data_IF_053506231784
#
_entry.id   IF_053506231784
#
_cell.length_a   1.000
_cell.length_b   1.000
_cell.length_c   1.000
_cell.angle_alpha   90.00
_cell.angle_beta   90.00
_cell.angle_gamma   90.00
#
_symmetry.space_group_name_H-M   'P 1'
#
loop_
_entity.id
_entity.type
_entity.pdbx_description
1 polymer ?
#
# COMPACT_ATOMS: atom_id res chain seq x y z
N UNK A 1 -10.37 16.73 -0.55
CA UNK A 1 -10.14 15.43 -0.20
C UNK A 1 -11.33 14.73 0.05
N UNK A 2 -11.06 15.19 1.66
CA UNK A 2 -12.15 14.91 2.60
C UNK A 2 -13.38 14.39 1.90
N UNK A 3 -14.48 15.29 1.41
CA UNK A 3 -15.53 15.13 0.58
C UNK A 3 -15.61 13.95 -0.36
N UNK A 4 -14.51 13.13 -0.94
CA UNK A 4 -14.26 12.27 -2.20
C UNK A 4 -13.88 11.06 -1.19
N UNK A 5 -13.67 11.27 -0.21
CA UNK A 5 -13.33 10.10 0.49
C UNK A 5 -15.12 9.67 1.46
N UNK A 6 -15.48 10.32 1.76
CA UNK A 6 -16.69 10.44 2.55
C UNK A 6 -17.78 9.67 1.58
N UNK A 7 -17.96 10.41 0.54
CA UNK A 7 -18.47 10.22 -1.00
C UNK A 7 -18.59 7.95 -1.34
N UNK A 8 -17.68 7.97 -1.45
CA UNK A 8 -16.82 7.06 -2.13
C UNK A 8 -16.74 5.79 -1.10
N UNK A 9 -16.19 5.73 0.14
CA UNK A 9 -15.74 4.65 0.96
C UNK A 9 -17.92 4.35 1.29
N UNK A 10 -18.10 5.48 1.66
CA UNK A 10 -19.41 5.07 2.52
C UNK A 10 -20.61 4.51 1.76
N UNK A 11 -20.56 5.11 -0.03
CA UNK A 11 -21.51 4.40 -0.40
C UNK A 11 -21.24 3.16 -1.37
N UNK A 12 -19.89 3.30 -1.72
CA UNK A 12 -19.23 1.68 -2.40
C UNK A 12 -18.80 0.83 -1.68
N UNK A 13 -18.81 1.02 -0.21
CA UNK A 13 -17.91 0.02 0.42
C UNK A 13 -16.45 -0.13 -0.07
N UNK A 14 -15.58 0.54 -0.58
CA UNK A 14 -14.31 0.32 -1.10
C UNK A 14 -13.43 0.66 -0.05
N UNK A 15 -12.15 0.39 -0.30
CA UNK A 15 -11.12 0.57 0.48
C UNK A 15 -10.39 1.71 0.09
N UNK A 16 -10.32 3.04 0.73
CA UNK A 16 -9.23 4.00 0.17
C UNK A 16 -7.68 3.65 0.55
N UNK A 17 -7.28 3.93 -0.83
CA UNK A 17 -5.94 4.21 -0.63
C UNK A 17 -4.82 5.56 -1.65
N UNK A 18 -4.08 5.42 -1.22
CA UNK A 18 -3.25 6.65 -1.58
C UNK A 18 -2.07 5.74 -2.50
N UNK A 19 -1.94 6.41 -3.40
CA UNK A 19 -1.06 6.10 -4.77
C UNK A 19 0.47 7.08 -4.90
N UNK A 20 1.37 6.14 -5.24
CA UNK A 20 2.62 6.60 -5.03
C UNK A 20 3.18 8.19 -4.54
N UNK A 21 3.09 8.25 -3.16
CA UNK A 21 3.24 9.21 -2.56
C UNK A 21 4.25 9.76 -2.79
N UNK A 22 5.58 9.66 -3.66
CA UNK A 22 6.83 9.82 -4.15
C UNK A 22 6.59 10.98 -5.35
N UNK A 23 5.27 10.65 -5.68
CA UNK A 23 5.02 11.70 -7.16
C UNK A 23 4.91 13.09 -7.17
N UNK A 24 6.14 13.30 -7.36
CA UNK A 24 6.53 15.33 -6.97
C UNK A 24 6.30 15.62 -5.35
N UNK A 25 6.78 13.92 -4.39
CA UNK A 25 7.14 14.28 -3.09
C UNK A 25 5.69 15.11 -2.38
N UNK A 26 4.74 14.79 -2.90
CA UNK A 26 3.28 15.69 -2.49
C UNK A 26 2.94 15.13 -1.39
N UNK A 27 3.01 14.05 -1.07
CA UNK A 27 3.06 13.51 0.29
C UNK A 27 3.70 13.44 1.35
N UNK A 28 3.80 13.95 2.91
CA UNK A 28 4.46 13.82 3.82
C UNK A 28 4.15 12.79 5.08
N UNK A 29 4.62 12.53 6.17
CA UNK A 29 3.84 12.15 7.04
C UNK A 29 3.46 12.84 7.54
N UNK A 30 3.18 13.77 8.08
CA UNK A 30 1.94 14.54 9.11
C UNK A 30 0.76 14.42 7.67
N UNK A 31 0.67 14.73 6.88
CA UNK A 31 -0.44 14.81 5.72
C UNK A 31 -0.90 13.04 5.76
N UNK A 32 -0.06 12.24 5.68
CA UNK A 32 -0.55 10.31 5.77
C UNK A 32 -1.21 10.64 7.11
N UNK A 33 -0.76 11.57 8.13
CA UNK A 33 -1.09 10.68 9.47
C UNK A 33 -2.77 11.70 9.33
N UNK A 34 -2.82 12.12 9.07
CA UNK A 34 -4.38 13.44 9.07
C UNK A 34 -5.42 12.45 8.26
N UNK A 35 -4.40 12.23 6.89
CA UNK A 35 -5.55 11.02 6.23
C UNK A 35 -5.91 9.94 6.23
N UNK A 36 -5.22 9.15 7.58
CA UNK A 36 -5.29 7.74 7.84
C UNK A 36 -6.63 8.23 8.94
N UNK A 37 -6.98 9.35 9.80
CA UNK A 37 -7.70 9.69 10.70
C UNK A 37 -9.03 10.46 10.00
N UNK A 38 -8.88 10.26 8.80
CA UNK A 38 -9.97 10.92 7.88
C UNK A 38 -10.44 9.29 7.02
N UNK A 39 -9.82 8.76 7.55
CA UNK A 39 -10.29 6.85 6.84
C UNK A 39 -9.65 6.55 5.72
N UNK A 40 -8.59 6.86 5.39
CA UNK A 40 -7.70 6.26 4.28
C UNK A 40 -6.80 4.94 4.91
N UNK A 41 -7.24 3.97 4.62
CA UNK A 41 -6.35 2.64 5.03
C UNK A 41 -5.33 2.36 4.64
N UNK A 42 -4.86 2.61 3.19
CA UNK A 42 -4.07 1.96 2.64
C UNK A 42 -3.19 2.93 1.86
N UNK A 43 -1.51 2.48 1.87
CA UNK A 43 -0.72 3.91 1.41
C UNK A 43 0.29 2.91 0.65
N UNK A 44 0.92 3.08 -0.63
CA UNK A 44 1.33 2.51 -1.73
C UNK A 44 3.08 2.50 -1.21
N UNK A 45 3.82 1.67 -0.89
CA UNK A 45 4.95 2.00 -0.52
C UNK A 45 6.37 1.56 -1.36
N UNK A 46 5.62 0.92 -2.45
CA UNK A 46 6.77 0.04 -3.48
C UNK A 46 5.65 0.33 -4.53
N UNK A 47 6.10 0.98 -5.84
CA UNK A 47 5.18 1.30 -7.40
C UNK A 47 6.46 0.74 -7.81
N UNK A 48 6.62 -0.15 -8.69
CA UNK A 48 7.22 -0.42 -9.83
C UNK A 48 7.49 0.70 -10.94
N UNK A 49 6.93 1.32 -11.31
CA UNK A 49 6.96 2.28 -12.37
C UNK A 49 8.15 3.79 -11.74
N UNK A 50 8.64 3.73 -10.46
CA UNK A 50 8.51 4.30 -9.58
C UNK A 50 10.22 3.85 -8.82
N UNK A 51 10.50 2.67 -8.88
CA UNK A 51 11.27 1.70 -8.59
C UNK A 51 12.48 3.05 -7.65
N UNK A 52 13.37 3.81 -8.48
CA UNK A 52 14.30 4.28 -8.07
C UNK A 52 14.08 5.27 -7.66
N UNK A 53 12.63 5.99 -6.83
CA UNK A 53 11.99 6.69 -6.22
C UNK A 53 11.72 6.07 -4.91
N UNK A 54 11.10 4.83 -4.78
CA UNK A 54 10.79 4.46 -3.53
C UNK A 54 11.71 4.16 -2.50
N UNK A 55 13.02 3.95 -2.78
CA UNK A 55 14.28 4.39 -1.61
C UNK A 55 14.29 5.96 -1.55
N UNK A 56 14.16 7.14 -1.76
CA UNK A 56 14.52 7.60 -1.69
C UNK A 56 15.88 8.89 -2.35
N UNK A 57 16.27 9.97 -1.44
CA UNK A 57 17.12 10.49 -2.34
C UNK A 57 17.74 11.12 -1.12
N UNK A 58 18.59 12.09 -1.74
CA UNK A 58 19.60 12.70 -0.63
C UNK A 58 18.16 14.25 0.24
N UNK A 59 17.37 14.95 -0.62
CA UNK A 59 16.20 15.61 -0.13
C UNK A 59 14.89 14.96 0.46
N UNK A 60 14.70 13.89 -0.09
CA UNK A 60 13.25 12.98 0.06
C UNK A 60 13.61 11.44 0.94
N UNK A 61 12.75 11.33 2.14
CA UNK A 61 12.60 9.61 2.49
C UNK A 61 12.60 8.61 1.84
N UNK A 62 12.54 7.78 2.19
CA UNK A 62 12.05 6.73 1.12
C UNK A 62 10.49 6.54 1.48
N UNK A 63 9.61 5.51 0.55
CA UNK A 63 8.77 5.66 1.00
C UNK A 63 8.01 4.87 2.11
N UNK A 64 8.88 3.96 2.83
CA UNK A 64 9.15 3.14 3.80
C UNK A 64 9.58 4.09 4.90
N UNK A 65 10.52 4.45 5.24
CA UNK A 65 10.96 5.67 6.07
C UNK A 65 9.68 6.65 6.23
N UNK A 66 8.86 7.30 5.02
CA UNK A 66 7.59 8.17 5.19
C UNK A 66 6.27 7.41 5.64
N UNK A 67 6.52 6.05 5.26
CA UNK A 67 5.26 5.29 5.82
C UNK A 67 5.45 5.30 8.10
N UNK A 68 6.96 4.50 8.07
CA UNK A 68 7.24 4.64 9.15
C UNK A 68 7.19 5.40 10.58
N UNK A 69 7.14 6.61 9.02
CA UNK A 69 7.22 7.91 10.17
C UNK A 69 5.52 8.16 10.53
N UNK A 70 4.99 7.74 9.48
CA UNK A 70 3.23 8.07 9.82
C UNK A 70 2.76 7.40 10.99
N UNK A 71 3.16 5.93 11.05
CA UNK A 71 3.02 4.99 11.83
C UNK A 71 3.47 5.32 13.56
N UNK A 72 4.79 5.87 13.34
CA UNK A 72 5.31 6.47 14.75
C UNK A 72 4.39 7.30 15.46
N UNK A 73 3.67 8.24 14.26
CA UNK A 73 2.40 10.10 14.94
C UNK A 73 1.61 9.05 15.35
N UNK A 74 1.21 8.00 15.29
CA UNK A 74 -0.44 7.12 15.91
C UNK A 74 -1.20 6.64 14.21
N UNK A 75 -0.71 6.66 13.43
CA UNK A 75 -1.43 6.56 12.15
C UNK A 75 -1.42 5.16 12.31
N UNK A 76 -2.79 4.59 11.53
CA UNK A 76 -3.10 3.14 11.40
C UNK A 76 -3.10 3.23 9.88
N UNK A 77 -2.70 2.81 9.36
CA UNK A 77 -2.00 2.26 7.27
C UNK A 77 -1.21 0.90 7.07
N UNK A 78 -1.97 0.89 6.35
CA UNK A 78 -1.46 -0.25 5.73
C UNK A 78 -0.27 -0.75 4.57
N UNK A 79 0.61 -0.93 4.10
CA UNK A 79 1.44 -0.15 3.00
C UNK A 79 1.18 -1.70 1.67
N UNK A 80 1.14 -1.20 0.93
CA UNK A 80 0.65 -1.62 -0.29
C UNK A 80 1.48 -1.44 -1.69
N UNK A 81 1.85 -2.65 -2.09
CA UNK A 81 2.44 -2.49 -3.61
C UNK A 81 1.79 -2.68 -4.96
N UNK A 82 2.33 -1.92 -5.42
CA UNK A 82 1.23 -1.97 -7.35
C UNK A 82 2.47 -1.66 -8.38
N UNK A 83 2.40 -2.50 -9.46
CA UNK A 83 2.59 -1.99 -10.72
C UNK A 83 2.30 -0.80 -11.41
N UNK A 84 1.58 -0.34 -11.46
CA UNK A 84 1.12 1.18 -11.78
C UNK A 84 1.08 0.46 -13.21
N UNK A 85 0.54 -0.19 -13.95
CA UNK A 85 0.96 -1.25 -14.80
C UNK A 85 -0.28 -0.20 -15.82
N UNK A 86 0.19 0.23 -17.02
CA UNK A 86 -0.43 1.23 -17.99
C UNK A 86 -0.33 -0.02 -19.22
N UNK A 87 -0.05 -1.17 -19.50
CA UNK A 87 0.21 -1.88 -20.60
C UNK A 87 -0.02 -3.09 -20.06
N UNK A 88 -0.95 -4.15 -20.77
CA UNK A 88 -1.00 -5.53 -20.35
C UNK A 88 -0.68 -6.15 -21.60
N UNK A 89 0.16 -5.82 -23.05
CA UNK A 89 0.33 -6.61 -23.99
C UNK A 89 1.37 -7.20 -23.45
N UNK A 90 2.56 -6.50 -22.70
CA UNK A 90 3.78 -7.11 -22.46
C UNK A 90 4.87 -6.08 -23.46
N UNK A 91 4.48 -5.46 -24.07
CA UNK A 91 5.10 -4.57 -25.44
C UNK A 91 5.57 -3.20 -24.88
N UNK A 92 4.20 -2.63 -23.94
CA UNK A 92 4.16 -1.29 -23.63
C UNK A 92 5.17 -0.95 -22.57
N UNK A 93 5.34 0.29 -21.90
CA UNK A 93 5.76 0.78 -21.06
C UNK A 93 4.64 0.63 -20.25
N UNK A 94 5.52 0.59 -18.45
CA UNK A 94 4.75 0.21 -17.49
C UNK A 94 3.91 -1.22 -17.84
N UNK A 95 4.84 -2.58 -17.43
CA UNK A 95 4.04 -3.48 -17.90
C UNK A 95 3.15 -4.28 -16.53
N UNK A 96 2.70 -4.76 -16.76
CA UNK A 96 1.86 -5.49 -15.36
C UNK A 96 2.75 -6.36 -14.82
N UNK A 97 2.45 -6.89 -13.59
CA UNK A 97 3.58 -7.88 -12.36
C UNK A 97 4.90 -7.56 -12.02
N UNK A 98 4.88 -6.18 -11.50
CA UNK A 98 6.23 -5.88 -11.09
C UNK A 98 6.01 -5.52 -10.02
N UNK A 99 5.07 -5.38 -9.36
CA UNK A 99 4.53 -5.41 -7.58
C UNK A 99 3.20 -6.03 -7.60
N UNK A 100 2.96 -6.19 -6.35
CA UNK A 100 1.75 -6.78 -5.83
C UNK A 100 1.16 -7.29 -4.36
N UNK A 101 -0.40 -7.33 -3.89
CA UNK A 101 -0.53 -7.90 -2.57
C UNK A 101 -0.65 -9.27 -2.75
N UNK A 102 -0.15 -10.17 -1.62
CA UNK A 102 -0.92 -11.19 -1.56
C UNK A 102 -1.66 -11.18 -0.53
N UNK A 103 -3.04 -11.61 -0.18
CA UNK A 103 -4.24 -11.54 0.44
C UNK A 103 -4.69 -12.80 0.71
N UNK A 104 -4.58 -12.84 2.48
CA UNK A 104 -5.08 -13.74 2.58
C UNK A 104 -6.78 -13.79 2.87
N UNK A 105 -7.33 -14.29 1.75
CA UNK A 105 -8.57 -14.31 1.80
C UNK A 105 -9.63 -15.49 1.02
N UNK A 106 -10.42 -16.06 1.07
CA UNK A 106 -11.37 -16.54 -0.07
C UNK A 106 -11.39 -15.78 -1.49
N UNK A 107 -11.51 -16.20 -2.55
CA UNK A 107 -11.53 -15.81 -3.93
C UNK A 107 -13.14 -14.99 -4.02
N UNK A 108 -13.55 -14.08 -3.24
CA UNK A 108 -14.99 -13.50 -2.95
C UNK A 108 -14.36 -11.90 -2.77
N UNK A 109 -15.26 -10.56 -3.37
CA UNK A 109 -14.85 -9.62 -3.28
C UNK A 109 -15.19 -9.09 -2.38
N UNK A 110 -15.87 -9.58 -1.53
CA UNK A 110 -16.18 -8.59 -0.37
C UNK A 110 -15.30 -9.24 0.78
N UNK A 111 -15.13 -10.39 0.83
CA UNK A 111 -13.66 -11.31 1.68
C UNK A 111 -12.38 -10.71 1.23
N UNK A 112 -12.11 -10.03 0.21
CA UNK A 112 -10.70 -9.76 -0.56
C UNK A 112 -10.74 -8.07 0.09
N UNK A 113 -11.85 -7.30 -0.18
CA UNK A 113 -12.10 -6.36 0.72
C UNK A 113 -11.84 -5.91 1.85
N UNK A 114 -12.26 -6.89 2.78
CA UNK A 114 -12.40 -7.07 4.29
C UNK A 114 -11.04 -7.20 4.51
N UNK A 115 -10.29 -7.97 3.78
CA UNK A 115 -8.63 -8.43 4.09
C UNK A 115 -8.40 -7.18 4.14
N UNK A 116 -8.53 -6.44 2.89
CA UNK A 116 -7.27 -5.50 2.82
C UNK A 116 -7.68 -4.48 3.24
N UNK A 117 -9.03 -3.96 3.62
CA UNK A 117 -9.12 -3.04 5.42
C UNK A 117 -8.86 -3.80 6.67
N UNK A 118 -8.42 -4.49 6.81
CA UNK A 118 -8.07 -5.48 8.33
C UNK A 118 -6.57 -5.76 8.13
N UNK A 119 -5.95 -5.61 7.30
CA UNK A 119 -4.34 -5.87 6.84
C UNK A 119 -4.10 -6.75 6.80
N UNK A 120 -4.79 -7.87 6.26
CA UNK A 120 -4.41 -9.51 5.98
C UNK A 120 -3.88 -9.19 4.48
N UNK A 121 -2.71 -9.00 4.45
CA UNK A 121 -2.50 -9.33 3.27
C UNK A 121 -0.57 -8.61 3.87
N UNK A 122 0.27 -9.04 2.51
CA UNK A 122 1.66 -8.67 2.69
C UNK A 122 1.64 -7.44 1.47
N UNK A 123 2.81 -6.89 0.99
CA UNK A 123 3.14 -6.33 -0.02
C UNK A 123 4.20 -7.04 -0.77
N UNK A 124 4.30 -7.15 -2.27
CA UNK A 124 5.75 -8.10 -2.67
C UNK A 124 6.11 -7.13 -3.90
N UNK A 125 7.36 -7.07 -4.37
CA UNK A 125 7.94 -6.79 -5.56
C UNK A 125 8.45 -7.84 -6.22
N UNK A 126 8.39 -9.51 -5.80
CA UNK A 126 8.58 -10.63 -6.52
C UNK A 126 9.09 -11.96 -5.49
N UNK A 127 8.67 -11.65 -3.97
CA UNK A 127 8.93 -12.45 -3.00
C UNK A 127 7.26 -13.51 -3.13
N UNK A 128 6.92 -14.90 -3.16
CA UNK A 128 5.86 -15.22 -2.78
C UNK A 128 6.32 -16.30 -1.36
N UNK A 129 5.54 -15.49 -0.21
CA UNK A 129 5.69 -16.36 1.11
C UNK A 129 4.74 -17.50 1.23
N UNK A 130 5.51 -19.13 1.71
CA UNK A 130 4.30 -19.61 2.02
C UNK A 130 3.79 -19.88 3.66
N UNK A 131 3.77 -18.96 4.00
CA UNK A 131 3.18 -18.77 5.77
C UNK A 131 4.42 -17.40 5.81
N UNK A 132 3.26 -16.91 6.57
CA UNK A 132 3.55 -15.34 7.50
C UNK A 132 2.62 -15.23 8.64
N UNK A 133 3.18 -14.83 9.80
CA UNK A 133 2.45 -15.02 11.34
C UNK A 133 2.78 -14.32 12.42
N UNK A 134 2.48 -14.25 13.22
CA UNK A 134 2.97 -13.83 15.06
C UNK A 134 2.58 -15.01 15.53
N UNK A 135 3.90 -15.22 16.58
CA UNK A 135 4.36 -16.53 17.44
C UNK A 135 4.50 -15.67 18.39
N UNK A 136 4.06 -15.47 19.47
CA UNK A 136 4.19 -14.60 20.86
C UNK A 136 4.37 -13.24 19.99
N UNK A 137 5.99 -13.01 20.66
CA UNK A 137 6.59 -11.63 20.02
C UNK A 137 7.45 -11.64 18.60
N UNK A 138 7.34 -12.67 18.30
CA UNK A 138 8.08 -13.06 16.88
C UNK A 138 7.57 -13.09 15.50
N UNK A 139 7.73 -12.34 14.75
CA UNK A 139 7.18 -12.76 13.31
C UNK A 139 7.57 -13.67 12.62
N UNK A 140 6.84 -14.64 12.13
CA UNK A 140 7.32 -16.27 11.42
C UNK A 140 7.19 -15.81 10.13
N UNK A 141 8.20 -16.06 9.28
CA UNK A 141 7.82 -15.98 7.81
C UNK A 141 8.83 -17.04 7.16
N UNK A 142 7.81 -18.29 6.35
CA UNK A 142 8.32 -18.68 5.68
C UNK A 142 8.68 -19.14 4.10
N UNK A 143 9.42 -18.88 3.34
CA UNK A 143 9.53 -19.10 1.79
C UNK A 143 9.01 -20.39 0.96
#
# INVERSE_FOLDING_TARGET
MRAVLDCRTAALGGVPQLNHPQWHWGLTAPLLTELAGDGVALVEIANAQFARWNAGDAEHPSMEALWDAALGAGATLWGVASDDAHAYDGVGRYPAGGAWVMVDAPRDADAIIAALAAGRFYASTGVALARAGVVGADLMVEL
#
